data_IF_331261716195
#
_entry.id   IF_331261716195
#
_cell.length_a   1.000
_cell.length_b   1.000
_cell.length_c   1.000
_cell.angle_alpha   90.00
_cell.angle_beta   90.00
_cell.angle_gamma   90.00
#
_symmetry.space_group_name_H-M   'P 1'
#
loop_
_entity.id
_entity.type
_entity.pdbx_description
1 polymer ?
#
# COMPACT_ATOMS: atom_id res chain seq x y z
N UNK A 1 4.03 7.44 -0.58
CA UNK A 1 3.78 5.76 -0.23
C UNK A 1 4.46 5.40 -1.26
N UNK A 2 5.86 5.18 -1.41
CA UNK A 2 6.26 4.48 -3.13
C UNK A 2 5.99 3.05 -3.25
N UNK A 3 5.71 2.28 -4.39
CA UNK A 3 5.16 1.58 -4.81
C UNK A 3 6.69 0.79 -5.23
N UNK A 4 7.20 -0.37 -5.43
CA UNK A 4 8.69 -1.11 -6.11
C UNK A 4 7.74 -1.84 -7.01
N UNK A 5 8.93 -2.23 -8.18
CA UNK A 5 8.22 -2.85 -9.37
C UNK A 5 7.95 -4.13 -9.74
N UNK A 6 8.03 -4.69 -8.28
CA UNK A 6 8.16 -6.26 -8.21
C UNK A 6 6.60 -6.29 -7.06
N UNK A 7 5.69 -5.03 -6.88
CA UNK A 7 4.65 -5.47 -6.40
C UNK A 7 3.60 -6.59 -6.95
N UNK A 8 3.28 -7.44 -6.66
CA UNK A 8 2.06 -8.34 -7.02
C UNK A 8 0.56 -8.19 -6.88
N UNK A 9 0.85 -6.80 -6.75
CA UNK A 9 -0.65 -6.80 -6.91
C UNK A 9 -1.77 -7.47 -5.36
N UNK A 10 -1.33 -7.99 -4.82
CA UNK A 10 -1.87 -9.03 -4.03
C UNK A 10 -3.25 -8.66 -3.24
N UNK A 11 -3.03 -6.93 -2.70
CA UNK A 11 -4.47 -6.89 -2.02
C UNK A 11 -4.34 -7.00 -0.45
N UNK A 12 -2.99 -7.44 0.28
CA UNK A 12 -3.32 -7.23 1.80
C UNK A 12 -3.14 -5.88 2.41
N UNK A 13 -1.97 -5.04 1.94
CA UNK A 13 -2.35 -3.31 1.89
C UNK A 13 -3.41 -2.83 2.12
N UNK A 14 -4.22 -3.26 1.07
CA UNK A 14 -5.50 -3.01 1.15
C UNK A 14 -6.80 -3.22 2.17
N UNK A 15 -6.30 -4.73 2.50
CA UNK A 15 -6.64 -5.31 3.72
C UNK A 15 -7.01 -4.92 4.52
N UNK A 16 -5.48 -4.17 5.24
CA UNK A 16 -5.25 -4.24 6.76
C UNK A 16 -5.37 -2.44 6.95
N UNK A 17 -5.68 -1.45 5.89
CA UNK A 17 -5.90 0.18 6.38
C UNK A 17 -7.33 -0.06 6.35
N UNK A 18 -6.90 1.03 7.73
CA UNK A 18 -8.09 1.30 8.70
C UNK A 18 -8.92 2.28 7.75
N UNK A 19 -8.66 3.14 7.12
CA UNK A 19 -9.12 4.25 6.50
C UNK A 19 -9.62 3.58 4.94
N UNK A 20 -9.32 2.47 4.77
CA UNK A 20 -9.72 2.16 3.24
C UNK A 20 -8.95 2.90 2.11
N UNK A 21 -7.56 3.79 2.29
CA UNK A 21 -7.61 4.28 1.28
C UNK A 21 -6.11 3.66 -0.29
N UNK A 22 -6.36 2.75 0.11
CA UNK A 22 -5.81 1.25 -0.73
C UNK A 22 -6.21 1.05 -1.89
N UNK A 23 -6.62 0.80 -2.78
CA UNK A 23 -7.30 0.26 -4.21
C UNK A 23 -6.63 -0.49 -4.85
N UNK A 24 -6.58 -2.03 -4.92
CA UNK A 24 -5.61 -2.47 -6.14
C UNK A 24 -6.47 -3.14 -6.72
N UNK A 25 -5.74 -3.65 -8.25
CA UNK A 25 -6.67 -4.08 -9.39
C UNK A 25 -5.17 -4.99 -9.87
N UNK A 26 -5.76 -5.06 -10.87
CA UNK A 26 -5.18 -6.57 -11.60
C UNK A 26 -2.98 -6.07 -11.66
N UNK A 27 -3.38 -5.10 -12.12
CA UNK A 27 -1.54 -4.09 -12.52
C UNK A 27 -1.88 -2.56 -12.08
N UNK A 28 -2.49 -2.90 -11.16
CA UNK A 28 -2.07 -1.06 -10.48
C UNK A 28 -3.00 -1.17 -8.91
N UNK A 29 -1.91 -0.02 -8.47
CA UNK A 29 -2.51 0.32 -6.68
C UNK A 29 -2.57 1.47 -6.90
N UNK A 30 -3.59 1.94 -6.26
CA UNK A 30 -3.37 3.81 -6.18
C UNK A 30 -4.16 3.71 -4.45
N UNK A 31 -3.34 5.05 -4.38
CA UNK A 31 -2.86 5.51 -2.54
C UNK A 31 -3.42 6.76 -2.86
N UNK A 32 -4.79 7.13 -1.06
CA UNK A 32 -5.36 7.87 -1.51
C UNK A 32 -4.05 8.55 -0.04
N UNK A 33 -3.08 9.60 -0.75
CA UNK A 33 -2.02 10.44 -0.17
C UNK A 33 -2.79 11.17 1.28
N UNK A 34 -3.57 11.98 0.91
CA UNK A 34 -4.33 13.02 1.40
C UNK A 34 -5.11 12.68 3.06
N UNK A 35 -5.38 12.08 2.97
CA UNK A 35 -6.30 10.94 4.13
C UNK A 35 -5.83 10.31 4.81
N UNK A 36 -4.08 9.65 4.81
CA UNK A 36 -2.94 9.22 5.22
C UNK A 36 -2.90 10.04 6.63
N UNK A 37 -2.39 8.48 7.57
CA UNK A 37 -2.20 9.34 8.60
C UNK A 37 -0.88 8.23 8.99
N UNK A 38 -0.36 7.92 7.84
CA UNK A 38 1.31 7.34 8.37
C UNK A 38 1.49 6.00 9.23
N UNK A 39 0.20 5.15 9.38
CA UNK A 39 0.34 4.19 10.29
C UNK A 39 1.19 3.13 9.85
N UNK A 40 1.72 3.15 8.75
CA UNK A 40 3.01 2.14 8.35
C UNK A 40 2.72 0.68 8.32
N UNK A 41 0.92 0.49 8.34
CA UNK A 41 0.59 -1.05 8.76
C UNK A 41 0.87 -1.83 7.41
N UNK A 42 0.62 -0.67 6.01
CA UNK A 42 0.28 -1.40 4.89
C UNK A 42 1.84 -1.74 3.97
N UNK A 43 2.82 -1.33 4.63
CA UNK A 43 4.23 -1.11 4.43
C UNK A 43 4.54 -2.63 5.26
N UNK A 44 4.80 -2.59 6.71
CA UNK A 44 4.65 -3.59 7.44
C UNK A 44 3.69 -5.08 6.87
N UNK A 45 2.74 -5.11 6.49
CA UNK A 45 2.12 -6.51 5.95
C UNK A 45 2.50 -6.98 5.05
N UNK A 46 3.43 -5.66 4.17
CA UNK A 46 3.80 -6.69 2.19
C UNK A 46 4.39 -7.42 2.44
N UNK A 47 4.17 -8.71 1.47
CA UNK A 47 5.15 -9.72 2.24
C UNK A 47 6.27 -9.66 1.03
N UNK A 48 6.40 -9.19 0.21
CA UNK A 48 7.47 -8.94 -0.72
C UNK A 48 8.33 -7.70 -0.98
N UNK A 49 7.71 -7.09 0.44
CA UNK A 49 8.47 -5.83 0.91
C UNK A 49 8.77 -4.83 -0.05
N UNK A 50 7.54 -4.31 -1.00
CA UNK A 50 7.29 -3.74 -2.47
C UNK A 50 7.04 -2.37 -1.82
N UNK A 51 6.72 -2.32 -0.55
CA UNK A 51 6.07 -0.69 -0.30
C UNK A 51 7.12 0.16 0.55
N UNK A 52 7.38 1.25 0.38
CA UNK A 52 7.97 1.89 1.12
C UNK A 52 7.42 3.19 1.83
N UNK A 53 7.79 4.06 2.66
CA UNK A 53 7.71 5.20 3.06
C UNK A 53 8.00 6.78 2.11
N UNK A 54 7.05 7.50 2.04
CA UNK A 54 7.69 8.64 1.50
C UNK A 54 8.70 9.40 2.20
N UNK A 55 9.97 9.93 1.95
CA UNK A 55 10.65 10.73 2.69
C UNK A 55 10.78 11.98 2.10
#
# INVERSE_FOLDING_TARGET
MIVKEWCMYCGECAGVCPRNLIEVRELTLKFNEDQCKECSLCIQVCPVKALQEDK
#
